data_IF_349709107598
#
_entry.id   IF_349709107598
#
_cell.length_a   1.000
_cell.length_b   1.000
_cell.length_c   1.000
_cell.angle_alpha   90.00
_cell.angle_beta   90.00
_cell.angle_gamma   90.00
#
_symmetry.space_group_name_H-M   'P 1'
#
loop_
_entity.id
_entity.type
_entity.pdbx_description
1 polymer ?
#
# COMPACT_ATOMS: atom_id res chain seq x y z
N UNK A 1 -27.90 -5.37 6.37
CA UNK A 1 -27.75 -6.67 5.63
C UNK A 1 -25.98 -6.83 5.71
N UNK A 2 -25.52 -7.99 5.37
CA UNK A 2 -24.09 -8.29 6.46
C UNK A 2 -23.46 -8.67 4.72
N UNK A 3 -24.32 -8.69 3.52
CA UNK A 3 -23.63 -9.01 2.17
C UNK A 3 -23.32 -8.11 1.40
N UNK A 4 -23.30 -6.89 1.74
CA UNK A 4 -22.98 -5.78 1.10
C UNK A 4 -21.60 -5.30 1.08
N UNK A 5 -20.27 -4.32 0.16
CA UNK A 5 -18.92 -3.89 0.71
C UNK A 5 -19.21 -3.51 2.25
N UNK A 6 -18.09 -3.58 2.67
CA UNK A 6 -18.05 -2.91 4.36
C UNK A 6 -17.14 -1.13 3.85
N UNK A 7 -18.18 -0.41 4.77
CA UNK A 7 -18.27 1.34 4.76
C UNK A 7 -16.71 1.27 4.35
N UNK A 8 -16.54 2.49 3.24
CA UNK A 8 -15.39 2.88 2.96
C UNK A 8 -15.09 2.14 1.73
N UNK A 9 -15.32 1.13 1.22
CA UNK A 9 -14.96 0.17 0.01
C UNK A 9 -15.62 0.49 -1.07
N UNK A 10 -15.26 -0.01 -2.17
CA UNK A 10 -16.28 0.14 -3.75
C UNK A 10 -15.50 -0.94 -4.48
N UNK A 11 -16.52 -1.89 -5.00
CA UNK A 11 -16.37 -2.82 -5.98
C UNK A 11 -15.63 -2.17 -7.53
N UNK A 12 -15.20 -2.75 -8.10
CA UNK A 12 -14.69 -2.14 -9.66
C UNK A 12 -15.51 -3.09 -10.49
N UNK A 13 -16.29 -2.60 -10.79
CA UNK A 13 -17.34 -3.48 -11.70
C UNK A 13 -16.31 -4.13 -12.96
N UNK A 14 -16.42 -5.37 -13.91
CA UNK A 14 -16.33 -5.80 -15.19
C UNK A 14 -16.61 -4.03 -16.12
N UNK A 15 -17.88 -2.77 -16.11
CA UNK A 15 -17.88 -2.27 -16.86
C UNK A 15 -16.83 -0.81 -17.03
N UNK A 16 -16.45 -0.80 -15.44
CA UNK A 16 -15.23 0.21 -15.38
C UNK A 16 -14.23 -0.02 -15.11
N UNK A 17 -13.56 -1.71 -14.88
CA UNK A 17 -12.12 -2.36 -15.20
C UNK A 17 -11.45 -2.07 -16.10
N UNK A 18 -12.18 -1.81 -17.42
CA UNK A 18 -10.91 -1.45 -18.56
C UNK A 18 -10.07 -0.25 -18.00
N UNK A 19 -11.20 1.06 -17.83
CA UNK A 19 -10.40 2.16 -18.01
C UNK A 19 -9.30 2.20 -16.52
N UNK A 20 -9.72 1.75 -15.64
CA UNK A 20 -8.32 1.18 -14.08
C UNK A 20 -7.77 0.52 -15.44
N UNK A 21 -7.87 -0.49 -15.91
CA UNK A 21 -6.58 -1.47 -16.62
C UNK A 21 -5.59 -0.49 -17.86
N UNK A 22 -6.30 0.64 -18.40
CA UNK A 22 -5.65 1.41 -19.29
C UNK A 22 -4.59 2.10 -18.38
N UNK A 23 -5.02 2.87 -16.75
CA UNK A 23 -4.71 3.77 -16.54
C UNK A 23 -3.14 3.25 -15.71
N UNK A 24 -3.47 2.00 -15.29
CA UNK A 24 -2.50 1.18 -14.71
C UNK A 24 -1.46 0.59 -15.56
N UNK A 25 -1.60 0.57 -17.01
CA UNK A 25 -0.50 -0.02 -18.48
C UNK A 25 0.11 1.44 -18.54
N UNK A 26 -0.71 2.17 -18.85
CA UNK A 26 -0.06 3.72 -19.15
C UNK A 26 1.10 3.93 -17.79
N UNK A 27 0.67 3.83 -16.52
CA UNK A 27 1.54 4.41 -15.50
C UNK A 27 2.63 3.40 -15.61
N UNK A 28 2.52 2.18 -15.91
CA UNK A 28 3.42 1.01 -15.79
C UNK A 28 4.53 1.09 -17.19
N UNK A 29 4.09 1.66 -18.50
CA UNK A 29 5.00 1.83 -19.47
C UNK A 29 5.13 3.33 -19.09
N UNK A 30 4.90 4.43 -18.47
CA UNK A 30 6.03 5.40 -18.03
C UNK A 30 7.35 5.21 -16.78
N UNK A 31 6.26 4.51 -16.70
CA UNK A 31 7.96 4.02 -15.39
C UNK A 31 9.07 3.48 -15.96
N UNK A 32 8.63 2.34 -17.27
CA UNK A 32 9.70 1.53 -17.71
C UNK A 32 10.35 2.56 -18.47
N UNK A 33 9.95 3.41 -19.22
CA UNK A 33 10.64 4.33 -20.01
C UNK A 33 11.75 5.15 -19.07
N UNK A 34 11.53 5.11 -17.70
CA UNK A 34 12.46 6.17 -17.15
C UNK A 34 13.21 5.68 -16.11
N UNK A 35 13.59 4.00 -16.43
CA UNK A 35 14.00 2.83 -15.55
C UNK A 35 13.65 2.19 -14.66
N UNK A 36 12.31 2.53 -14.14
CA UNK A 36 11.52 2.34 -12.93
C UNK A 36 10.85 0.62 -13.17
N UNK A 37 11.76 -0.21 -12.01
CA UNK A 37 11.56 -1.61 -11.90
C UNK A 37 10.03 -1.82 -10.80
N UNK A 38 9.18 -2.29 -11.27
CA UNK A 38 8.15 -2.92 -10.27
C UNK A 38 8.19 -3.85 -9.13
N UNK A 39 7.84 -2.95 -7.68
CA UNK A 39 7.90 -4.03 -6.37
C UNK A 39 6.71 -4.13 -6.09
N UNK A 40 6.49 -5.65 -5.98
CA UNK A 40 5.29 -5.92 -5.03
C UNK A 40 5.61 -6.45 -3.44
N UNK A 41 5.16 -5.72 -2.61
CA UNK A 41 5.06 -6.44 -1.12
C UNK A 41 3.73 -6.87 -0.87
N UNK A 42 3.59 -7.41 0.51
CA UNK A 42 2.93 -8.06 0.91
C UNK A 42 1.54 -6.81 1.45
N UNK A 43 -0.10 -6.81 1.39
CA UNK A 43 -0.40 -5.85 1.79
C UNK A 43 -0.83 -6.18 3.12
N UNK A 44 0.09 -6.96 4.05
CA UNK A 44 -0.01 -6.33 5.33
C UNK A 44 1.40 -7.11 6.19
N UNK A 45 1.81 -5.51 6.86
CA UNK A 45 3.47 -5.94 7.54
C UNK A 45 3.41 -5.92 9.14
N UNK A 46 4.15 -6.53 10.16
CA UNK A 46 4.92 -6.19 11.40
C UNK A 46 3.96 -4.86 11.33
N UNK A 47 3.16 -4.26 12.55
CA UNK A 47 2.88 -3.00 13.00
C UNK A 47 4.06 -2.14 13.40
N UNK A 48 4.97 -2.64 13.61
CA UNK A 48 5.80 -1.58 14.31
C UNK A 48 7.22 -1.37 12.90
N UNK A 49 6.68 -1.72 11.60
CA UNK A 49 7.24 -1.03 10.37
C UNK A 49 6.82 0.33 9.89
N UNK A 50 4.98 0.43 10.52
CA UNK A 50 4.45 1.97 10.32
C UNK A 50 4.55 2.69 11.55
N UNK A 51 4.96 1.94 12.58
CA UNK A 51 5.38 3.36 13.85
C UNK A 51 6.55 3.43 13.89
N UNK A 52 7.75 3.35 13.29
CA UNK A 52 9.20 3.58 13.31
C UNK A 52 9.32 4.87 13.06
N UNK A 53 8.84 5.25 11.65
CA UNK A 53 8.61 6.52 11.18
C UNK A 53 8.57 7.63 11.32
N UNK A 54 7.02 7.64 12.42
CA UNK A 54 6.43 8.47 12.40
C UNK A 54 6.00 9.44 13.77
N UNK A 55 7.51 8.59 14.57
CA UNK A 55 7.23 9.63 15.73
C UNK A 55 6.06 10.21 16.71
N UNK A 56 6.11 11.93 17.48
CA UNK A 56 4.95 11.52 18.27
C UNK A 56 4.02 11.48 17.58
N UNK A 57 3.33 11.15 16.66
CA UNK A 57 2.32 11.44 15.78
C UNK A 57 1.68 10.14 15.75
N UNK A 58 2.19 9.22 16.68
CA UNK A 58 1.27 7.75 16.12
C UNK A 58 0.34 7.88 16.80
N UNK A 59 -0.42 8.43 17.92
CA UNK A 59 -1.21 8.15 18.16
C UNK A 59 -2.80 7.85 17.15
N UNK A 60 -2.63 9.44 16.30
CA UNK A 60 -3.39 9.82 14.91
C UNK A 60 -3.30 8.93 14.13
N UNK A 61 -1.83 8.06 13.32
CA UNK A 61 -1.64 7.24 12.32
C UNK A 61 -2.26 6.02 13.02
N UNK A 62 -1.96 5.57 14.22
CA UNK A 62 -2.36 4.10 14.94
C UNK A 62 -3.83 4.12 14.42
N UNK A 63 -4.92 5.46 14.72
CA UNK A 63 -6.02 5.50 15.08
C UNK A 63 -6.69 4.95 13.16
N UNK A 64 -6.18 5.53 12.45
CA UNK A 64 -6.13 5.34 11.11
C UNK A 64 -5.50 4.14 10.26
N UNK A 65 -5.05 3.42 11.30
CA UNK A 65 -4.57 2.08 10.73
C UNK A 65 -5.87 0.62 11.06
N UNK A 66 -5.17 -0.32 10.38
CA UNK A 66 -6.43 -1.40 10.15
C UNK A 66 -5.55 -2.33 10.92
N UNK A 67 -5.32 -2.26 12.43
CA UNK A 67 -4.23 -3.92 13.36
C UNK A 67 -5.40 -5.18 13.72
N UNK A 68 -4.67 -5.70 13.21
CA UNK A 68 -5.23 -6.86 14.11
C UNK A 68 -4.00 -7.60 14.43
N UNK A 69 -4.54 -8.96 15.54
CA UNK A 69 -3.59 -9.98 15.86
C UNK A 69 -3.60 -11.31 15.24
N UNK A 70 -2.35 -12.08 14.86
CA UNK A 70 -2.67 -13.50 14.20
C UNK A 70 -2.67 -14.27 15.11
N UNK A 71 -3.17 -15.21 14.75
CA UNK A 71 -3.04 -16.58 15.82
C UNK A 71 -1.42 -16.95 16.32
N UNK A 72 -0.74 -16.65 15.84
CA UNK A 72 0.78 -16.42 16.42
C UNK A 72 1.19 -15.18 17.87
N UNK A 73 -0.08 -14.36 17.77
CA UNK A 73 -0.23 -13.41 19.17
C UNK A 73 0.93 -12.46 18.14
N UNK A 74 1.33 -12.11 16.90
CA UNK A 74 1.71 -10.91 16.44
C UNK A 74 0.61 -9.92 16.26
N UNK A 75 1.14 -8.34 16.35
CA UNK A 75 0.60 -7.31 16.01
C UNK A 75 0.79 -7.62 14.10
N UNK A 76 -0.19 -6.92 13.11
CA UNK A 76 -0.02 -7.24 11.84
C UNK A 76 -1.22 -5.80 11.63
N UNK A 77 -0.69 -5.13 10.76
CA UNK A 77 -1.29 -3.94 10.29
C UNK A 77 -1.50 -3.89 8.35
N UNK A 78 -2.42 -3.51 8.07
CA UNK A 78 -2.92 -3.69 6.75
C UNK A 78 -2.05 -2.41 6.54
N UNK A 79 -0.97 -2.44 5.36
CA UNK A 79 -0.58 -1.10 4.93
C UNK A 79 -1.46 -0.09 4.57
N UNK A 80 -1.28 1.09 5.46
CA UNK A 80 -1.58 2.42 5.04
C UNK A 80 -1.07 3.11 3.67
N UNK A 81 -0.02 3.01 3.70
CA UNK A 81 1.00 3.26 2.63
C UNK A 81 2.07 2.06 2.01
N UNK A 82 3.16 1.92 1.22
CA UNK A 82 3.83 1.32 0.40
C UNK A 82 5.06 1.98 1.08
N UNK A 83 5.35 3.00 1.50
CA UNK A 83 7.08 3.30 1.05
C UNK A 83 8.01 2.49 2.00
N UNK A 84 7.26 2.34 3.40
CA UNK A 84 7.70 1.61 4.31
C UNK A 84 8.30 -0.32 3.83
N UNK A 85 7.12 -0.68 3.31
CA UNK A 85 7.59 -1.75 2.86
C UNK A 85 7.82 -1.91 1.78
N UNK A 86 8.53 -0.69 1.23
CA UNK A 86 9.27 -0.89 -0.11
C UNK A 86 10.70 -0.73 0.31
N UNK A 87 10.82 0.27 1.14
CA UNK A 87 12.48 0.32 2.07
C UNK A 87 12.40 -1.11 2.96
N UNK A 88 11.63 -1.50 3.42
CA UNK A 88 12.12 -2.88 4.14
C UNK A 88 12.36 -4.04 3.26
N UNK A 89 11.57 -4.08 2.02
CA UNK A 89 12.27 -4.76 1.24
C UNK A 89 13.69 -4.77 0.89
N UNK A 90 13.57 -3.77 0.28
CA UNK A 90 15.10 -3.15 -0.01
C UNK A 90 16.21 -3.43 0.74
N UNK A 91 15.84 -3.15 2.32
CA UNK A 91 16.98 -3.63 2.97
C UNK A 91 17.32 -5.23 3.41
N UNK A 92 16.11 -5.95 3.19
CA UNK A 92 15.76 -7.55 3.86
C UNK A 92 16.52 -8.07 2.28
N UNK A 93 16.41 -7.84 1.13
CA UNK A 93 16.72 -8.28 -0.07
C UNK A 93 18.43 -7.67 -0.45
N UNK A 94 18.58 -7.09 0.45
CA UNK A 94 20.11 -6.67 0.29
C UNK A 94 20.21 -5.66 -1.02
N UNK A 95 19.19 -5.04 -1.57
CA UNK A 95 19.19 -4.32 -2.73
C UNK A 95 19.96 -3.55 -3.29
N UNK A 96 20.60 -2.78 -2.22
CA UNK A 96 21.47 -1.91 -1.69
C UNK A 96 23.00 -2.61 -2.39
N UNK A 97 22.89 -3.62 -2.85
CA UNK A 97 24.35 -4.33 -3.11
C UNK A 97 24.36 -4.25 -4.46
N UNK A 98 23.43 -3.71 -4.93
CA UNK A 98 23.18 -3.60 -6.59
C UNK A 98 23.37 -2.21 -7.00
N UNK A 99 24.07 -2.09 -8.36
CA UNK A 99 24.29 -0.46 -8.77
C UNK A 99 23.28 0.54 -8.50
N UNK A 100 23.91 1.68 -7.67
CA UNK A 100 22.66 2.72 -8.00
C UNK A 100 22.34 3.43 -9.62
N UNK A 101 21.54 4.26 -9.05
CA UNK A 101 20.35 4.52 -7.74
C UNK A 101 19.51 3.34 -8.23
N UNK A 102 18.96 2.88 -7.28
CA UNK A 102 17.52 1.59 -7.63
C UNK A 102 16.41 2.48 -7.73
N UNK A 103 15.79 2.27 -8.37
CA UNK A 103 14.22 2.57 -8.93
C UNK A 103 12.96 1.81 -8.99
N UNK A 104 12.53 2.17 -8.06
CA UNK A 104 11.20 1.07 -7.91
C UNK A 104 9.77 2.11 -7.93
N UNK A 105 8.91 0.72 -8.07
CA UNK A 105 7.48 1.65 -8.74
C UNK A 105 6.47 0.16 -7.72
N UNK A 106 5.38 1.08 -7.13
CA UNK A 106 4.67 0.21 -6.92
C UNK A 106 2.98 0.77 -7.17
N UNK A 107 2.14 -0.46 -7.09
CA UNK A 107 0.69 0.03 -7.61
C UNK A 107 0.39 -0.76 -6.88
N UNK A 108 -1.25 -0.43 -5.63
CA UNK A 108 -1.69 -1.66 -5.18
C UNK A 108 -2.87 -0.67 -3.78
N UNK A 109 -3.59 -1.55 -3.54
CA UNK A 109 -4.38 -0.89 -2.67
C UNK A 109 -3.91 -0.55 -1.49
N UNK A 110 -4.44 0.83 -1.06
CA UNK A 110 -3.54 1.38 0.25
C UNK A 110 -4.91 1.16 1.65
N UNK A 111 -4.72 1.03 2.80
CA UNK A 111 -5.73 0.82 3.39
C UNK A 111 -5.30 1.62 4.88
N UNK A 112 -6.95 2.68 4.73
CA UNK A 112 -6.95 3.82 5.70
C UNK A 112 -8.11 4.08 6.24
N UNK A 113 -8.21 4.17 7.43
CA UNK A 113 -9.29 4.78 8.45
C UNK A 113 -9.77 6.05 8.49
N UNK A 114 -9.98 7.11 7.46
CA UNK A 114 -10.51 8.09 7.39
C UNK A 114 -11.49 8.37 6.60
N UNK A 115 -11.70 9.48 6.79
CA UNK A 115 -12.98 10.44 6.25
C UNK A 115 -12.54 10.95 4.33
N UNK A 116 -12.86 9.91 3.77
CA UNK A 116 -12.50 10.34 2.34
C UNK A 116 -13.03 11.53 1.48
N UNK A 117 -12.30 12.47 1.20
CA UNK A 117 -13.13 13.52 0.02
C UNK A 117 -13.66 13.08 -0.81
N UNK A 118 -14.78 13.81 -1.13
CA UNK A 118 -15.03 13.98 -2.57
C UNK A 118 -14.36 13.58 -3.74
N UNK A 119 -14.86 12.47 -4.37
CA UNK A 119 -13.93 12.25 -5.46
C UNK A 119 -12.44 11.12 -4.95
N UNK A 120 -11.96 10.88 -4.00
CA UNK A 120 -10.84 10.23 -3.60
C UNK A 120 -11.47 9.06 -2.50
N UNK A 121 -12.20 8.36 -2.97
CA UNK A 121 -12.96 7.27 -2.50
C UNK A 121 -11.59 5.94 -2.55
N UNK A 122 -10.69 5.75 -3.31
CA UNK A 122 -9.67 4.69 -4.05
C UNK A 122 -8.44 5.47 -3.29
N UNK A 123 -7.54 4.43 -3.17
CA UNK A 123 -6.08 4.78 -2.72
C UNK A 123 -5.31 3.37 -2.96
#
# INVERSE_FOLDING_TARGET
MLTTAPRGTKDILPRDVEAWRYLERTMREICAQYGYLEIRTPVFEHTELFLRGIGETTDVVEKEMYTFTDRGERSLTLRPENTASAVRSYVENKMYADPAPTKLFYIGPMFRYDRPQAGRYRQ
#
